data_IF_539300958344
#
_entry.id   IF_539300958344
#
_cell.length_a   1.000
_cell.length_b   1.000
_cell.length_c   1.000
_cell.angle_alpha   90.00
_cell.angle_beta   90.00
_cell.angle_gamma   90.00
#
_symmetry.space_group_name_H-M   'P 1'
#
loop_
_entity.id
_entity.type
_entity.pdbx_description
1 polymer ?
#
# COMPACT_ATOMS: atom_id res chain seq x y z
N UNK A 1 22.11 13.07 5.46
CA UNK A 1 21.00 12.53 6.75
C UNK A 1 21.52 11.08 5.88
N UNK A 2 20.93 10.42 4.89
CA UNK A 2 20.71 9.06 4.17
C UNK A 2 22.06 8.39 4.07
N UNK A 3 23.07 9.09 3.84
CA UNK A 3 24.46 8.64 3.81
C UNK A 3 25.36 8.73 5.67
N UNK A 4 24.98 9.32 6.18
CA UNK A 4 25.41 9.62 7.63
C UNK A 4 24.77 8.33 8.33
N UNK A 5 23.80 7.89 8.01
CA UNK A 5 22.51 6.81 8.98
C UNK A 5 23.54 5.34 8.18
N UNK A 6 23.86 5.08 6.76
CA UNK A 6 24.11 4.13 6.30
C UNK A 6 25.62 3.82 6.74
N UNK A 7 26.49 4.77 6.91
CA UNK A 7 27.85 4.92 7.41
C UNK A 7 27.64 4.58 9.08
N UNK A 8 26.28 4.50 9.59
CA UNK A 8 26.49 4.15 11.40
C UNK A 8 26.11 2.89 11.49
N UNK A 9 25.04 2.53 10.76
CA UNK A 9 24.37 1.14 10.40
C UNK A 9 25.85 0.30 10.57
N UNK A 10 26.39 0.50 9.11
CA UNK A 10 27.43 -0.16 8.62
C UNK A 10 28.41 -0.91 9.79
N UNK A 11 29.06 0.84 10.18
CA UNK A 11 29.62 0.72 11.47
C UNK A 11 29.28 -0.28 12.52
N UNK A 12 27.65 0.11 12.90
CA UNK A 12 27.49 -1.22 14.04
C UNK A 12 27.54 -2.49 14.15
N UNK A 13 27.08 -2.92 12.59
CA UNK A 13 27.39 -4.01 12.15
C UNK A 13 28.71 -4.75 12.26
N UNK A 14 29.69 -3.94 11.82
CA UNK A 14 31.29 -4.31 11.86
C UNK A 14 31.66 -4.62 13.67
N UNK A 15 30.70 -3.83 13.91
CA UNK A 15 31.35 -4.31 15.64
C UNK A 15 30.38 -4.96 16.76
N UNK A 16 29.19 -5.24 16.09
CA UNK A 16 28.73 -6.18 16.68
C UNK A 16 28.73 -7.65 16.07
N UNK A 17 29.29 -7.38 14.82
CA UNK A 17 29.72 -9.24 13.82
C UNK A 17 29.92 -9.90 14.89
N UNK A 18 31.47 -9.54 15.14
CA UNK A 18 32.84 -10.56 16.32
C UNK A 18 31.74 -10.87 17.61
N UNK A 19 31.10 -9.89 18.07
CA UNK A 19 30.19 -10.44 19.44
C UNK A 19 29.35 -11.42 19.57
N UNK A 20 28.71 -11.33 18.57
CA UNK A 20 27.43 -12.63 17.70
C UNK A 20 28.26 -14.02 18.23
N UNK A 21 29.44 -13.97 17.77
CA UNK A 21 30.24 -15.19 17.45
C UNK A 21 31.84 -15.38 18.40
N UNK A 22 31.43 -15.60 19.46
CA UNK A 22 32.57 -15.78 20.49
C UNK A 22 32.94 -17.16 20.57
N UNK A 23 34.41 -17.35 20.51
CA UNK A 23 35.06 -18.58 20.21
C UNK A 23 34.66 -19.21 21.21
N UNK A 24 34.61 -19.05 22.69
CA UNK A 24 33.99 -19.28 24.02
C UNK A 24 32.59 -20.14 23.41
N UNK A 25 32.20 -20.18 22.81
CA UNK A 25 30.98 -21.18 21.90
C UNK A 25 31.18 -22.31 21.07
N UNK A 26 32.36 -22.08 20.47
CA UNK A 26 32.73 -23.22 19.33
C UNK A 26 32.28 -24.61 20.15
N UNK A 27 31.76 -25.22 19.00
CA UNK A 27 32.03 -25.39 17.86
C UNK A 27 30.02 -24.83 17.40
N UNK A 28 29.54 -24.54 18.17
CA UNK A 28 27.94 -24.99 17.76
C UNK A 28 27.23 -23.28 17.67
N UNK A 29 27.90 -22.80 18.53
CA UNK A 29 27.96 -20.96 18.74
C UNK A 29 26.26 -20.51 19.04
N UNK A 30 25.74 -21.28 19.89
CA UNK A 30 24.11 -21.29 20.15
C UNK A 30 23.52 -19.69 20.51
N UNK A 31 24.21 -19.29 21.40
CA UNK A 31 23.89 -17.79 21.52
C UNK A 31 24.08 -16.82 19.86
N UNK A 32 24.75 -16.39 19.56
CA UNK A 32 25.13 -16.05 18.42
C UNK A 32 23.77 -16.34 16.96
N UNK A 33 23.61 -18.09 16.86
CA UNK A 33 22.84 -18.01 16.00
C UNK A 33 20.81 -17.87 16.52
N UNK A 34 20.85 -17.74 18.12
CA UNK A 34 19.63 -17.23 18.10
C UNK A 34 19.36 -15.96 18.56
N UNK A 35 20.51 -15.15 18.62
CA UNK A 35 20.34 -13.49 18.34
C UNK A 35 20.17 -13.37 16.92
N UNK A 36 20.90 -14.27 15.77
CA UNK A 36 20.55 -13.74 14.17
C UNK A 36 19.55 -14.27 13.94
N UNK A 37 18.63 -15.23 14.66
CA UNK A 37 17.24 -15.85 14.03
C UNK A 37 16.53 -14.36 14.62
N UNK A 38 16.91 -14.09 16.11
CA UNK A 38 15.59 -12.98 16.53
C UNK A 38 16.14 -11.76 15.53
N UNK A 39 16.91 -11.11 15.56
CA UNK A 39 16.90 -10.33 14.08
C UNK A 39 16.27 -10.26 13.21
N UNK A 40 16.47 -11.54 12.38
CA UNK A 40 15.38 -11.70 11.36
C UNK A 40 14.03 -12.00 11.96
N UNK A 41 13.75 -12.66 12.86
CA UNK A 41 12.06 -12.70 13.06
C UNK A 41 11.79 -11.19 13.45
N UNK A 42 12.65 -10.24 13.95
CA UNK A 42 12.45 -8.92 14.31
C UNK A 42 11.67 -7.92 13.01
N UNK A 43 12.20 -8.31 11.75
CA UNK A 43 12.75 -7.89 10.83
C UNK A 43 11.57 -7.88 10.00
N UNK A 44 10.65 -9.53 10.03
CA UNK A 44 9.66 -10.00 9.22
C UNK A 44 8.15 -9.57 9.75
N UNK A 45 8.40 -9.38 11.63
CA UNK A 45 7.66 -8.62 12.08
C UNK A 45 7.27 -7.32 11.56
N UNK A 46 8.39 -5.91 11.34
CA UNK A 46 8.47 -4.68 11.20
C UNK A 46 7.65 -5.13 9.67
N UNK A 47 8.10 -5.74 8.41
CA UNK A 47 7.69 -5.58 7.58
C UNK A 47 6.13 -6.01 7.35
N UNK A 48 5.49 -7.18 8.67
CA UNK A 48 4.27 -7.30 8.54
C UNK A 48 3.71 -5.79 9.04
N UNK A 49 4.07 -5.66 9.82
CA UNK A 49 3.52 -4.30 10.65
C UNK A 49 3.11 -3.55 9.22
N UNK A 50 4.09 -2.97 8.64
CA UNK A 50 4.39 -2.23 7.52
C UNK A 50 2.96 -2.57 6.66
N UNK A 51 2.60 -3.83 6.15
CA UNK A 51 1.78 -4.14 5.18
C UNK A 51 0.22 -4.14 5.98
N UNK A 52 0.04 -4.48 7.27
CA UNK A 52 -1.04 -4.06 8.07
C UNK A 52 -1.14 -2.79 8.04
N UNK A 53 -0.26 -1.61 8.31
CA UNK A 53 -0.32 -0.23 8.49
C UNK A 53 -1.04 0.24 7.05
N UNK A 54 -0.39 -0.50 6.13
CA UNK A 54 -1.23 -0.18 4.85
C UNK A 54 -2.40 -0.51 4.47
N UNK A 55 -3.03 -1.88 4.86
CA UNK A 55 -4.39 -2.22 4.75
C UNK A 55 -5.02 -1.16 5.50
N UNK A 56 -4.46 -1.03 7.00
CA UNK A 56 -5.83 0.17 7.58
C UNK A 56 -6.06 1.32 7.30
N UNK A 57 -4.78 1.69 6.85
CA UNK A 57 -5.05 3.51 5.65
C UNK A 57 -5.73 3.33 4.60
N UNK A 58 -5.79 2.22 4.01
CA UNK A 58 -6.98 1.96 2.64
C UNK A 58 -8.35 2.13 3.48
N UNK A 59 -8.26 1.18 4.65
CA UNK A 59 -9.50 1.15 5.06
C UNK A 59 -10.14 2.53 5.11
N UNK A 60 -9.38 3.10 6.19
CA UNK A 60 -9.78 4.63 6.25
C UNK A 60 -9.90 5.66 5.34
N UNK A 61 -9.63 5.52 4.11
CA UNK A 61 -9.35 6.15 3.14
C UNK A 61 -11.21 5.72 2.54
N UNK A 62 -11.41 4.57 2.20
CA UNK A 62 -12.71 4.14 2.00
C UNK A 62 -13.67 4.82 2.27
N UNK A 63 -13.45 5.09 3.76
CA UNK A 63 -15.03 5.69 4.62
C UNK A 63 -15.10 6.98 4.17
N UNK A 64 -13.78 7.59 3.73
CA UNK A 64 -13.72 8.99 3.29
C UNK A 64 -13.97 9.31 2.19
N UNK A 65 -13.67 8.19 1.69
CA UNK A 65 -14.35 8.40 -0.14
C UNK A 65 -16.30 8.31 -0.15
N UNK A 66 -16.07 7.15 1.34
CA UNK A 66 -17.67 6.74 1.10
C UNK A 66 -18.67 8.57 1.17
N UNK A 67 -18.24 8.97 2.43
CA UNK A 67 -18.70 10.13 2.88
C UNK A 67 -18.41 11.63 2.28
N UNK A 68 -17.70 11.27 1.14
CA UNK A 68 -17.37 12.77 0.15
C UNK A 68 -18.22 12.41 -1.33
N UNK A 69 -19.10 11.52 -1.31
CA UNK A 69 -19.79 10.52 -2.56
C UNK A 69 -19.23 9.58 -3.66
N UNK A 70 -18.07 9.31 -3.33
CA UNK A 70 -17.15 8.43 -4.10
C UNK A 70 -17.32 7.43 -4.30
N UNK A 71 -16.83 6.35 -5.07
CA UNK A 71 -16.99 4.97 -4.96
C UNK A 71 -15.91 4.72 -3.97
N UNK A 72 -16.45 3.74 -2.94
CA UNK A 72 -15.87 2.06 -2.20
C UNK A 72 -14.90 2.12 -2.73
N UNK A 73 -14.79 1.66 -3.91
CA UNK A 73 -13.27 1.03 -4.25
C UNK A 73 -13.08 1.51 -4.98
N UNK A 74 -12.11 2.29 -5.48
CA UNK A 74 -11.13 2.61 -6.65
C UNK A 74 -9.54 1.92 -7.03
N UNK A 75 -9.98 1.66 -7.88
CA UNK A 75 -8.31 0.75 -8.71
C UNK A 75 -7.50 1.80 -8.99
N UNK A 76 -6.25 2.09 -8.72
CA UNK A 76 -5.63 2.62 -9.07
C UNK A 76 -4.78 2.15 -10.94
N UNK A 77 -5.44 2.31 -11.78
CA UNK A 77 -4.62 1.78 -12.85
C UNK A 77 -3.04 2.65 -13.36
N UNK A 78 -2.79 3.62 -12.64
CA UNK A 78 -1.30 4.03 -12.93
C UNK A 78 -0.60 3.33 -12.87
N UNK A 79 -0.18 2.73 -12.78
CA UNK A 79 0.98 1.38 -12.14
C UNK A 79 0.48 0.49 -13.28
N UNK A 80 -0.32 -0.01 -13.58
CA UNK A 80 -0.88 -0.87 -14.85
C UNK A 80 0.10 -1.34 -15.79
N UNK A 81 0.41 -1.98 -16.33
CA UNK A 81 1.42 -2.19 -17.83
C UNK A 81 0.50 -2.14 -19.15
N UNK A 82 -0.70 -2.41 -19.05
CA UNK A 82 -1.69 -1.91 -19.93
C UNK A 82 -2.77 -0.37 -19.53
N UNK A 83 -2.49 0.50 -20.40
CA UNK A 83 -3.57 1.27 -20.41
C UNK A 83 -4.88 1.16 -19.96
N UNK A 84 -5.71 1.32 -19.50
CA UNK A 84 -7.07 1.54 -19.49
C UNK A 84 -7.68 2.74 -19.53
N UNK A 85 -8.20 2.62 -20.48
CA UNK A 85 -9.50 4.13 -20.29
C UNK A 85 -10.59 4.19 -19.59
N UNK A 86 -10.48 5.39 -19.19
CA UNK A 86 -11.37 5.86 -17.53
C UNK A 86 -12.58 5.18 -17.95
N UNK A 87 -12.94 5.44 -19.31
CA UNK A 87 -14.89 5.78 -19.36
C UNK A 87 -15.32 4.18 -19.24
N UNK A 88 -14.48 3.31 -19.78
CA UNK A 88 -14.90 1.72 -20.02
C UNK A 88 -15.81 0.88 -18.76
N UNK A 89 -14.31 1.59 -17.75
CA UNK A 89 -14.51 0.44 -16.63
C UNK A 89 -15.51 0.43 -15.35
N UNK A 90 -16.37 1.97 -15.40
CA UNK A 90 -17.45 1.95 -14.62
C UNK A 90 -18.52 1.54 -15.15
N UNK A 91 -18.93 0.85 -16.16
CA UNK A 91 -19.91 0.41 -16.73
C UNK A 91 -20.01 -1.52 -16.12
N UNK A 92 -18.17 -1.47 -15.90
CA UNK A 92 -18.43 -3.05 -15.85
C UNK A 92 -18.43 -3.20 -13.75
N UNK A 93 -18.09 -2.19 -13.47
CA UNK A 93 -18.02 -2.46 -12.10
C UNK A 93 -19.76 -2.60 -11.38
N UNK A 94 -20.52 -1.78 -12.41
CA UNK A 94 -22.21 -2.09 -12.24
C UNK A 94 -23.05 -3.14 -12.80
N UNK A 95 -22.08 -4.12 -13.49
CA UNK A 95 -23.27 -5.26 -14.18
C UNK A 95 -22.40 -6.77 -13.59
N UNK A 96 -22.39 -6.80 -12.27
CA UNK A 96 -22.45 -8.02 -11.63
C UNK A 96 -23.82 -8.44 -10.47
N UNK A 97 -24.53 -7.32 -10.66
CA UNK A 97 -26.18 -7.02 -9.86
C UNK A 97 -27.24 -6.40 -10.84
N UNK A 98 -28.32 -7.55 -11.32
CA UNK A 98 -29.28 -7.89 -12.17
C UNK A 98 -29.41 -7.71 -13.76
N UNK A 99 -29.85 -9.14 -14.01
CA UNK A 99 -30.11 -9.59 -14.98
C UNK A 99 -31.46 -9.56 -15.00
N UNK A 100 -32.20 -8.75 -15.59
CA UNK A 100 -33.37 -8.93 -16.58
C UNK A 100 -33.96 -7.84 -17.19
N UNK A 101 -34.31 -7.33 -18.58
CA UNK A 101 -35.24 -7.05 -19.07
C UNK A 101 -36.05 -5.53 -18.82
N UNK A 102 -35.75 -4.67 -20.07
CA UNK A 102 -36.66 -4.08 -21.58
C UNK A 102 -36.01 -3.25 -21.76
N UNK A 103 -36.18 -2.84 -22.45
CA UNK A 103 -35.98 -1.32 -23.55
C UNK A 103 -36.33 0.03 -23.08
N UNK A 104 -35.83 1.24 -23.36
CA UNK A 104 -35.99 2.41 -23.86
C UNK A 104 -36.23 2.87 -22.50
N UNK A 105 -35.64 3.60 -22.27
CA UNK A 105 -35.92 5.63 -22.19
C UNK A 105 -34.50 6.50 -22.05
N UNK A 106 -34.33 6.92 -23.00
CA UNK A 106 -33.20 8.12 -22.61
C UNK A 106 -33.55 9.38 -21.89
N UNK A 107 -32.27 9.43 -20.47
CA UNK A 107 -32.43 10.61 -19.95
C UNK A 107 -31.67 10.01 -18.66
N UNK A 108 -30.73 10.67 -18.17
CA UNK A 108 -30.44 11.16 -16.85
C UNK A 108 -29.30 10.17 -16.30
N UNK A 109 -27.99 10.46 -16.28
CA UNK A 109 -26.65 10.18 -15.91
C UNK A 109 -26.11 11.36 -16.57
N UNK A 110 -25.78 12.40 -16.57
CA UNK A 110 -24.68 13.00 -16.91
C UNK A 110 -24.50 14.07 -15.55
N UNK A 111 -24.51 13.72 -14.39
CA UNK A 111 -24.39 14.33 -13.23
C UNK A 111 -23.31 13.82 -12.06
N UNK A 112 -23.02 12.63 -12.14
CA UNK A 112 -22.34 11.93 -11.47
C UNK A 112 -20.83 11.51 -11.47
N UNK A 113 -20.32 12.72 -12.48
CA UNK A 113 -18.95 12.27 -12.92
C UNK A 113 -18.32 13.34 -13.37
N UNK A 114 -18.20 14.75 -12.09
CA UNK A 114 -17.65 15.52 -11.66
C UNK A 114 -16.61 15.28 -10.70
N UNK A 115 -15.53 15.26 -11.00
CA UNK A 115 -14.18 15.38 -9.72
C UNK A 115 -13.42 14.05 -9.26
N UNK A 116 -13.44 12.83 -10.19
CA UNK A 116 -12.51 11.92 -10.23
C UNK A 116 -11.33 12.46 -11.28
N UNK A 117 -9.81 12.54 -10.75
CA UNK A 117 -8.86 12.85 -11.40
C UNK A 117 -8.21 14.15 -11.57
N UNK A 118 -9.13 15.19 -11.29
CA UNK A 118 -9.43 16.37 -10.84
C UNK A 118 -7.96 16.84 -9.94
N UNK A 119 -8.18 16.47 -8.73
CA UNK A 119 -6.83 16.14 -7.91
C UNK A 119 -5.51 15.52 -7.96
N UNK A 120 -5.64 15.04 -9.29
CA UNK A 120 -4.21 14.37 -10.10
C UNK A 120 -3.30 15.73 -10.21
N UNK A 121 -3.77 16.69 -10.65
CA UNK A 121 -3.25 18.02 -11.16
C UNK A 121 -2.36 18.75 -9.78
N UNK A 122 -3.27 18.44 -8.83
CA UNK A 122 -2.74 18.96 -7.17
C UNK A 122 -1.40 18.08 -6.47
N UNK A 123 -0.84 19.24 -6.16
CA UNK A 123 0.12 18.32 -5.20
C UNK A 123 -0.24 18.25 -3.93
N UNK A 124 -0.77 17.26 -3.66
CA UNK A 124 -1.88 16.64 -2.66
C UNK A 124 -0.70 15.55 -1.87
N UNK A 125 -0.70 15.18 -1.02
CA UNK A 125 0.26 14.59 0.19
C UNK A 125 -0.96 13.26 0.06
N UNK A 126 -0.46 12.35 0.40
CA UNK A 126 -1.72 10.85 0.43
C UNK A 126 -2.28 11.01 1.55
N UNK A 127 -2.52 11.71 2.39
CA UNK A 127 -3.05 11.74 3.67
C UNK A 127 -4.75 12.62 3.07
N UNK A 128 -3.79 13.74 2.26
CA UNK A 128 -4.92 15.32 1.88
C UNK A 128 -6.22 14.63 0.65
N UNK A 129 -5.61 13.83 0.37
CA UNK A 129 -5.82 12.94 -1.38
C UNK A 129 -6.81 11.76 -0.90
N UNK A 130 -8.01 12.16 -1.36
CA UNK A 130 -8.80 11.01 -1.10
C UNK A 130 -9.26 9.99 -2.38
N UNK A 131 -8.42 10.47 -3.34
CA UNK A 131 -8.16 8.92 -4.29
C UNK A 131 -7.20 8.39 -4.23
N UNK A 132 -6.06 9.13 -3.38
CA UNK A 132 -4.66 8.17 -3.52
C UNK A 132 -5.18 6.68 -2.87
N UNK A 133 -4.09 5.76 -3.47
CA UNK A 133 -4.86 3.96 -3.07
C UNK A 133 -3.01 3.86 -2.61
N UNK A 134 -3.40 3.23 -1.19
CA UNK A 134 -1.74 2.60 -0.94
C UNK A 134 -1.90 1.38 -1.80
N UNK A 135 -0.93 1.03 -2.72
CA UNK A 135 -0.80 -0.58 -3.06
C UNK A 135 -0.32 -1.33 -1.90
N UNK A 136 -0.12 -2.52 -1.79
CA UNK A 136 0.37 -3.56 -1.09
C UNK A 136 1.01 -4.70 -1.67
#
# INVERSE_FOLDING_TARGET
FVASVYNAASSAGNIVGPLLFNSKDAPTYHPGLRDCLAIFIALVVVVALQWVNLIWLNKRQEKKRVANGKPAKMVDHSMEKHYHDFAEDNKTAGMVGEVEQVERTEHGGLEMQEGIGENAFLDLTDRQNDEFVYIY
#
